data_IF_445627772587
#
_entry.id   IF_445627772587
#
_cell.length_a   1.000
_cell.length_b   1.000
_cell.length_c   1.000
_cell.angle_alpha   90.00
_cell.angle_beta   90.00
_cell.angle_gamma   90.00
#
_symmetry.space_group_name_H-M   'P 1'
#
loop_
_entity.id
_entity.type
_entity.pdbx_description
1 polymer ?
#
# COMPACT_ATOMS: atom_id res chain seq x y z
N UNK A 1 29.37 31.34 9.58
CA UNK A 1 29.03 30.96 7.83
C UNK A 1 27.70 30.24 7.92
N UNK A 2 26.81 30.63 7.29
CA UNK A 2 25.89 29.86 6.44
C UNK A 2 25.85 29.58 5.09
N UNK A 3 26.42 28.53 4.63
CA UNK A 3 26.26 28.40 3.21
C UNK A 3 25.35 27.98 2.07
N UNK A 4 25.18 29.05 1.19
CA UNK A 4 23.82 28.66 0.09
C UNK A 4 23.82 28.03 -0.46
N UNK A 5 22.65 27.27 -0.73
CA UNK A 5 22.51 26.46 -1.59
C UNK A 5 22.16 26.94 -2.80
N UNK A 6 22.91 26.67 -3.95
CA UNK A 6 22.27 27.10 -5.56
C UNK A 6 22.08 25.81 -6.05
N UNK A 7 20.90 25.55 -7.21
CA UNK A 7 20.56 24.78 -7.35
C UNK A 7 21.34 24.52 -9.19
N UNK A 8 21.73 23.72 -9.25
CA UNK A 8 22.42 23.45 -10.39
C UNK A 8 21.44 22.41 -11.50
N UNK A 9 21.89 22.86 -12.67
CA UNK A 9 20.74 22.25 -13.70
C UNK A 9 20.83 21.33 -14.35
N UNK A 10 19.54 20.43 -14.05
CA UNK A 10 19.61 19.10 -14.61
C UNK A 10 19.46 18.64 -15.98
N UNK A 11 20.83 17.95 -16.37
CA UNK A 11 20.94 17.41 -17.76
C UNK A 11 19.62 16.54 -18.21
N UNK A 12 18.89 16.36 -18.97
CA UNK A 12 17.72 15.96 -19.47
C UNK A 12 18.11 14.90 -20.63
N UNK A 13 19.21 13.72 -19.80
CA UNK A 13 19.78 12.30 -20.55
C UNK A 13 18.30 11.37 -20.88
N UNK A 14 18.37 11.51 -21.99
CA UNK A 14 17.31 10.84 -23.29
C UNK A 14 17.07 9.21 -22.38
N UNK A 15 16.28 8.94 -21.75
CA UNK A 15 15.91 7.47 -21.31
C UNK A 15 14.60 6.70 -22.71
N UNK A 16 15.55 6.14 -23.31
CA UNK A 16 15.12 5.00 -24.14
C UNK A 16 14.84 4.46 -23.19
N UNK A 17 13.42 3.00 -22.74
CA UNK A 17 13.44 2.33 -21.89
C UNK A 17 11.95 1.89 -22.46
N UNK A 18 11.63 0.83 -23.20
CA UNK A 18 10.40 0.43 -23.24
C UNK A 18 9.44 0.54 -22.34
N UNK A 19 7.67 0.83 -22.83
CA UNK A 19 6.79 1.00 -21.88
C UNK A 19 6.05 -0.48 -21.17
N UNK A 20 6.67 -0.45 -20.39
CA UNK A 20 6.08 -1.40 -19.27
C UNK A 20 4.89 -0.48 -18.79
N UNK A 21 3.86 -1.09 -18.93
CA UNK A 21 2.81 -0.23 -19.20
C UNK A 21 2.66 0.59 -17.37
N UNK A 22 2.09 1.77 -17.61
CA UNK A 22 2.21 2.56 -16.89
C UNK A 22 1.73 2.68 -15.44
N UNK A 23 1.86 1.41 -14.57
CA UNK A 23 0.40 1.18 -13.42
C UNK A 23 1.38 2.18 -12.39
N UNK A 24 2.10 3.30 -12.30
CA UNK A 24 2.67 4.25 -11.45
C UNK A 24 1.57 4.80 -10.71
N UNK A 25 1.08 4.15 -9.23
CA UNK A 25 0.29 5.18 -8.58
C UNK A 25 1.14 6.25 -7.91
N UNK A 26 0.55 7.47 -8.37
CA UNK A 26 1.03 8.21 -7.52
C UNK A 26 0.77 8.75 -6.37
N UNK A 27 -0.38 7.88 -5.27
CA UNK A 27 -0.38 8.05 -3.79
C UNK A 27 -0.92 6.16 -3.31
N UNK A 28 -0.75 6.09 -1.87
CA UNK A 28 -0.12 4.95 -1.29
C UNK A 28 -1.18 5.41 -0.16
N UNK A 29 -2.23 4.54 0.10
CA UNK A 29 -2.64 4.55 1.80
C UNK A 29 -2.69 3.89 2.64
N UNK A 30 -1.95 3.80 3.69
CA UNK A 30 -1.55 2.78 4.59
C UNK A 30 -1.81 2.76 5.68
N UNK A 31 -2.78 1.62 6.67
CA UNK A 31 -3.84 1.85 7.58
C UNK A 31 -3.19 0.81 8.46
N UNK A 32 -3.10 1.12 9.60
CA UNK A 32 -2.20 0.59 11.22
C UNK A 32 -3.64 0.89 11.78
N UNK A 33 -3.60 -0.94 12.37
CA UNK A 33 -4.63 -1.31 13.05
C UNK A 33 -3.74 -2.72 13.84
N UNK A 34 -4.43 -2.77 15.43
CA UNK A 34 -4.36 -3.27 16.61
C UNK A 34 -5.33 -3.30 17.58
N UNK A 35 -5.46 -2.61 18.76
CA UNK A 35 -6.28 -2.86 19.89
C UNK A 35 -7.97 -3.08 19.47
N UNK A 36 -8.28 -2.40 18.26
CA UNK A 36 -9.78 -2.17 17.77
C UNK A 36 -10.48 -3.79 17.06
N UNK A 37 -9.39 -4.50 16.73
CA UNK A 37 -9.33 -5.38 15.85
C UNK A 37 -9.79 -5.52 14.85
N UNK A 38 -10.28 -6.06 13.76
CA UNK A 38 -10.54 -6.43 12.18
C UNK A 38 -11.85 -5.65 11.39
N UNK A 39 -12.70 -5.24 12.26
CA UNK A 39 -13.56 -4.77 12.56
C UNK A 39 -13.08 -3.22 11.25
N UNK A 40 -12.46 -2.27 12.23
CA UNK A 40 -12.48 -1.07 11.44
C UNK A 40 -11.73 -1.42 9.58
N UNK A 41 -10.34 -2.10 9.45
CA UNK A 41 -10.11 -2.79 8.23
C UNK A 41 -11.19 -3.44 7.42
N UNK A 42 -12.02 -3.94 7.83
CA UNK A 42 -13.03 -4.47 7.10
C UNK A 42 -14.40 -3.48 6.41
N UNK A 43 -14.42 -2.75 7.33
CA UNK A 43 -15.54 -1.03 7.23
C UNK A 43 -14.90 -0.51 6.03
N UNK A 44 -13.59 0.02 6.68
CA UNK A 44 -12.70 0.67 5.29
C UNK A 44 -12.85 -0.26 3.81
N UNK A 45 -12.10 -1.47 3.67
CA UNK A 45 -12.51 -1.81 2.61
C UNK A 45 -14.11 -2.44 1.79
N UNK A 46 -14.66 -2.52 2.55
CA UNK A 46 -16.47 -2.71 2.25
C UNK A 46 -16.95 -1.17 1.70
N UNK A 47 -15.99 -0.25 2.22
CA UNK A 47 -16.59 1.22 1.77
C UNK A 47 -16.01 1.84 0.47
N UNK A 48 -15.36 1.20 -0.28
CA UNK A 48 -14.76 1.54 -1.47
C UNK A 48 -15.32 1.68 -2.62
N UNK A 49 -15.09 1.86 -3.52
CA UNK A 49 -15.77 1.37 -5.03
C UNK A 49 -14.03 0.51 -5.82
N UNK A 50 -15.00 -0.34 -6.91
CA UNK A 50 -14.15 -1.27 -7.25
C UNK A 50 -13.18 -0.97 -8.27
N UNK A 51 -13.16 0.51 -8.30
CA UNK A 51 -12.46 1.06 -9.56
C UNK A 51 -11.29 2.47 -8.38
N UNK A 52 -11.10 1.96 -7.20
CA UNK A 52 -10.21 2.56 -6.23
C UNK A 52 -8.75 2.97 -6.91
N UNK A 53 -8.69 4.23 -6.94
CA UNK A 53 -7.01 4.70 -8.09
C UNK A 53 -5.83 4.64 -7.26
N UNK A 54 -5.80 4.07 -6.25
CA UNK A 54 -4.60 3.66 -5.11
C UNK A 54 -4.22 2.29 -4.69
N UNK A 55 -3.53 2.11 -4.68
CA UNK A 55 -2.87 0.70 -3.67
C UNK A 55 -3.26 0.99 -1.83
N UNK A 56 -3.62 -0.54 -1.29
CA UNK A 56 -4.25 -0.44 -0.10
C UNK A 56 -3.15 -1.41 0.49
N UNK A 57 -2.15 -0.74 1.47
CA UNK A 57 -1.63 -1.53 2.55
C UNK A 57 -2.45 -1.61 3.88
N UNK A 58 -2.62 -2.84 4.35
CA UNK A 58 -3.05 -3.17 6.07
C UNK A 58 -2.16 -3.46 6.81
N UNK A 59 -1.72 -2.81 7.30
CA UNK A 59 -0.64 -3.57 8.91
C UNK A 59 -1.50 -3.60 9.90
N UNK A 60 -2.14 -5.06 10.23
CA UNK A 60 -2.74 -5.45 11.40
C UNK A 60 -1.47 -5.98 12.10
N UNK A 61 -1.67 -5.48 13.71
CA UNK A 61 -0.81 -5.84 14.74
C UNK A 61 -2.36 -7.49 14.89
N UNK A 62 -1.20 -8.87 14.62
CA UNK A 62 -1.75 -10.01 14.88
C UNK A 62 -0.75 -10.64 16.00
N UNK A 63 -1.30 -11.46 16.72
CA UNK A 63 -0.56 -12.84 17.28
C UNK A 63 0.46 -13.48 16.28
N UNK A 64 1.77 -13.46 16.36
CA UNK A 64 2.62 -14.30 15.70
C UNK A 64 2.68 -15.64 16.16
N UNK A 65 1.74 -16.20 16.81
CA UNK A 65 1.52 -17.78 17.14
C UNK A 65 0.29 -18.01 16.71
N UNK A 66 -0.69 -17.62 16.06
CA UNK A 66 -1.30 -17.93 15.48
C UNK A 66 -1.87 -17.51 14.10
N UNK A 67 -1.83 -18.64 13.11
CA UNK A 67 -2.21 -18.02 11.88
C UNK A 67 -3.69 -17.47 11.79
N UNK A 68 -3.64 -16.25 10.94
CA UNK A 68 -3.88 -15.63 10.41
C UNK A 68 -5.34 -15.45 9.36
N UNK A 69 -6.61 -15.12 9.36
CA UNK A 69 -7.67 -15.82 8.50
C UNK A 69 -7.41 -14.18 8.02
N UNK A 70 -6.96 -13.05 8.16
CA UNK A 70 -7.25 -11.73 7.58
C UNK A 70 -7.61 -11.54 6.50
N UNK A 71 -6.44 -12.06 5.61
CA UNK A 71 -6.62 -11.77 3.89
C UNK A 71 -8.46 -12.25 3.64
N UNK A 72 -8.61 -13.36 4.06
CA UNK A 72 -10.46 -14.15 3.89
C UNK A 72 -11.03 -13.09 4.39
N UNK A 73 -10.90 -12.45 5.21
CA UNK A 73 -11.57 -11.56 5.84
C UNK A 73 -11.80 -10.69 5.03
N UNK A 74 -10.90 -9.84 5.14
CA UNK A 74 -11.10 -8.59 3.95
C UNK A 74 -11.38 -9.18 2.63
N UNK A 75 -11.14 -10.21 1.93
CA UNK A 75 -11.22 -10.38 0.96
C UNK A 75 -12.59 -10.62 0.03
N UNK A 76 -13.72 -11.49 1.67
CA UNK A 76 -15.05 -11.53 1.25
C UNK A 76 -15.89 -10.12 1.77
N UNK A 77 -15.25 -8.97 2.03
CA UNK A 77 -15.96 -7.82 2.33
C UNK A 77 -15.26 -6.90 1.33
N UNK A 78 -14.30 -7.03 0.63
CA UNK A 78 -13.32 -5.64 -0.54
C UNK A 78 -13.72 -6.34 -1.67
N UNK A 79 -14.25 -5.13 -2.57
CA UNK A 79 -14.57 -5.05 -3.96
C UNK A 79 -13.55 -5.09 -4.65
N UNK A 80 -12.12 -4.31 -3.80
CA UNK A 80 -10.87 -4.57 -4.50
C UNK A 80 -9.95 -5.73 -4.51
N UNK A 81 -8.98 -6.80 -4.73
CA UNK A 81 -8.43 -7.84 -4.82
C UNK A 81 -7.35 -7.67 -3.42
N UNK A 82 -7.97 -8.57 -2.27
CA UNK A 82 -7.13 -9.01 -1.19
C UNK A 82 -5.78 -9.76 -1.25
N UNK A 83 -4.76 -9.51 -1.54
CA UNK A 83 -3.30 -10.56 -1.04
C UNK A 83 -3.01 -10.45 0.35
N UNK A 84 -2.33 -11.44 0.89
CA UNK A 84 -1.06 -11.01 1.97
C UNK A 84 0.04 -10.45 1.29
N UNK A 85 1.20 -9.74 1.73
CA UNK A 85 2.54 -9.19 1.55
C UNK A 85 3.39 -10.45 2.35
N UNK A 86 4.04 -11.27 1.31
CA UNK A 86 4.93 -11.82 2.00
C UNK A 86 5.98 -11.07 2.64
N UNK A 87 5.80 -10.93 3.52
CA UNK A 87 6.60 -10.43 5.06
C UNK A 87 8.00 -11.45 5.01
N UNK A 88 9.55 -10.97 4.42
CA UNK A 88 10.35 -11.89 4.72
C UNK A 88 10.82 -11.51 6.01
N UNK A 89 10.47 -12.29 7.51
CA UNK A 89 11.36 -12.26 8.34
C UNK A 89 12.61 -13.29 8.48
N UNK A 90 13.69 -12.65 8.20
CA UNK A 90 14.72 -12.95 8.12
C UNK A 90 15.31 -13.46 6.42
#
# INVERSE_FOLDING_TARGET
MCSSWAPGEHPQGSRQGEALADNSFTHLVVVGSSAGGIGAPSGLVSSLPEDFDAPIVVAQHLDPNRESHLQEILARRSPLPVNTSAGDST
#
